data_IF_217822542689
#
_entry.id   IF_217822542689
#
_cell.length_a   1.000
_cell.length_b   1.000
_cell.length_c   1.000
_cell.angle_alpha   90.00
_cell.angle_beta   90.00
_cell.angle_gamma   90.00
#
_symmetry.space_group_name_H-M   'P 1'
#
loop_
_entity.id
_entity.type
_entity.pdbx_description
1 polymer ?
#
# COMPACT_ATOMS: atom_id res chain seq x y z
N UNK A 1 3.81 -1.96 3.70
CA UNK A 1 2.05 -2.39 3.49
C UNK A 1 1.23 -1.89 4.22
N UNK A 2 0.33 -1.25 4.23
CA UNK A 2 -0.87 -1.06 5.43
C UNK A 2 -2.32 -2.10 5.03
N UNK A 3 -3.01 -2.31 5.95
CA UNK A 3 -3.79 -3.47 5.82
C UNK A 3 -5.04 -2.89 6.64
N UNK A 4 -5.92 -2.95 6.35
CA UNK A 4 -7.47 -3.08 6.91
C UNK A 4 -7.80 -4.23 7.36
N UNK A 5 -6.96 -5.32 7.46
CA UNK A 5 -7.33 -6.69 8.01
C UNK A 5 -7.37 -6.31 9.37
N UNK A 6 -7.93 -7.26 10.06
CA UNK A 6 -8.32 -7.61 11.71
C UNK A 6 -6.98 -8.17 12.10
N UNK A 7 -6.60 -7.54 12.97
CA UNK A 7 -5.27 -7.91 13.28
C UNK A 7 -5.06 -9.84 13.96
N UNK A 8 -6.41 -10.13 14.14
CA UNK A 8 -6.68 -11.63 14.96
C UNK A 8 -6.98 -12.86 13.58
N UNK A 9 -6.78 -11.74 12.48
CA UNK A 9 -7.35 -12.50 11.15
C UNK A 9 -5.78 -12.63 10.42
N UNK A 10 -5.16 -11.69 10.27
CA UNK A 10 -3.98 -11.70 9.66
C UNK A 10 -2.61 -12.06 10.50
N UNK A 11 -1.72 -13.08 9.68
CA UNK A 11 -0.20 -13.51 9.85
C UNK A 11 1.04 -13.57 9.08
N UNK A 12 1.36 -13.10 9.67
CA UNK A 12 2.77 -12.52 8.55
C UNK A 12 3.51 -13.58 7.99
N UNK A 13 2.91 -15.14 8.21
CA UNK A 13 4.11 -16.06 7.16
C UNK A 13 2.85 -16.31 5.87
N UNK A 14 1.97 -15.99 5.90
CA UNK A 14 0.75 -16.01 4.57
C UNK A 14 1.45 -14.89 3.62
N UNK A 15 1.97 -14.01 3.76
CA UNK A 15 2.76 -13.20 2.91
C UNK A 15 4.19 -13.38 2.37
N UNK A 16 4.05 -12.94 1.04
CA UNK A 16 5.67 -13.00 0.40
C UNK A 16 6.70 -13.16 1.33
N UNK A 17 7.65 -13.88 0.91
CA UNK A 17 9.33 -13.97 2.02
C UNK A 17 9.62 -12.54 2.29
N UNK A 18 9.77 -11.58 1.20
CA UNK A 18 9.93 -10.39 1.35
C UNK A 18 9.18 -9.72 2.10
N UNK A 19 8.18 -9.35 2.43
CA UNK A 19 7.01 -9.04 3.23
C UNK A 19 7.31 -9.19 5.00
N UNK A 20 8.05 -10.91 5.16
CA UNK A 20 8.15 -11.63 6.28
C UNK A 20 9.09 -11.14 6.63
N UNK A 21 10.67 -11.05 6.14
CA UNK A 21 11.94 -11.02 6.61
C UNK A 21 11.94 -9.26 7.69
N UNK A 22 10.90 -8.62 7.05
CA UNK A 22 10.79 -7.18 7.70
C UNK A 22 9.97 -6.76 8.59
N UNK A 23 9.92 -6.85 9.85
CA UNK A 23 8.54 -7.02 10.81
C UNK A 23 8.11 -5.30 10.73
N UNK A 24 9.09 -4.60 10.16
CA UNK A 24 8.72 -2.63 9.93
C UNK A 24 8.38 -2.41 8.20
N UNK A 25 7.94 -3.54 7.73
CA UNK A 25 7.40 -3.07 6.50
C UNK A 25 6.13 -2.99 6.53
N UNK A 26 5.17 -3.67 7.47
CA UNK A 26 3.58 -4.13 7.57
C UNK A 26 3.18 -3.42 8.49
N UNK A 27 1.88 -2.93 8.37
CA UNK A 27 1.13 -1.76 9.79
C UNK A 27 -0.37 -2.22 9.12
N UNK A 28 -0.74 -2.65 10.63
CA UNK A 28 -2.38 -2.70 10.30
C UNK A 28 -2.48 -1.46 10.74
N UNK A 29 -3.72 -0.52 9.89
CA UNK A 29 -4.53 0.29 9.92
C UNK A 29 -5.94 0.57 10.64
N UNK A 30 -5.44 -0.28 12.54
CA UNK A 30 -6.29 0.29 13.77
C UNK A 30 -6.43 0.84 14.43
N UNK A 31 -6.24 2.51 14.09
CA UNK A 31 -5.82 3.57 14.48
C UNK A 31 -7.38 4.18 15.17
N UNK A 32 -7.94 4.60 16.43
CA UNK A 32 -9.16 4.81 17.37
C UNK A 32 -9.29 6.29 16.62
N UNK A 33 -9.39 6.47 15.59
CA UNK A 33 -9.85 7.42 14.91
C UNK A 33 -10.02 7.40 13.41
N UNK A 34 -9.81 8.47 12.70
CA UNK A 34 -10.12 8.31 11.29
C UNK A 34 -9.31 7.52 10.17
N UNK A 35 -9.26 6.20 9.78
CA UNK A 35 -8.31 5.30 9.38
C UNK A 35 -7.35 5.84 8.35
N UNK A 36 -6.00 5.87 8.39
CA UNK A 36 -4.96 6.25 7.43
C UNK A 36 -5.42 6.07 6.06
N UNK A 37 -6.04 5.06 5.59
CA UNK A 37 -6.00 4.48 3.83
C UNK A 37 -7.17 5.14 3.36
N UNK A 38 -8.33 5.48 4.63
CA UNK A 38 -9.73 6.52 4.42
C UNK A 38 -9.14 7.83 4.56
N UNK A 39 -8.12 8.76 4.78
CA UNK A 39 -7.82 9.51 5.05
C UNK A 39 -6.93 9.97 3.47
N UNK A 40 -6.07 9.31 3.15
CA UNK A 40 -5.43 9.45 2.07
C UNK A 40 -6.08 8.72 0.70
N UNK A 41 -6.52 7.81 0.57
CA UNK A 41 -7.51 6.95 -0.50
C UNK A 41 -9.00 7.36 -0.72
N UNK A 42 -9.61 7.47 0.30
CA UNK A 42 -11.03 7.26 0.59
C UNK A 42 -11.12 6.21 0.64
N UNK A 43 -12.11 5.56 0.17
CA UNK A 43 -12.94 4.17 0.18
C UNK A 43 -12.12 3.04 -0.48
N UNK A 44 -11.24 2.19 0.24
CA UNK A 44 -9.76 1.72 -0.14
C UNK A 44 -10.87 0.31 -0.02
N UNK A 45 -11.61 -0.19 0.19
CA UNK A 45 -12.57 -1.34 0.19
C UNK A 45 -11.65 -2.64 0.32
N UNK A 46 -11.82 -4.33 0.37
CA UNK A 46 -11.62 -5.48 -0.07
C UNK A 46 -11.02 -5.85 -1.28
N UNK A 47 -11.74 -5.20 -2.39
CA UNK A 47 -11.23 -5.00 -3.43
C UNK A 47 -10.48 -4.19 -4.31
N UNK A 48 -9.78 -3.14 -3.81
CA UNK A 48 -9.06 -1.89 -3.95
C UNK A 48 -7.66 -2.09 -3.57
N UNK A 49 -6.53 -1.43 -3.90
CA UNK A 49 -5.32 -0.79 -3.93
C UNK A 49 -4.94 -0.12 -3.97
N UNK A 50 -4.59 0.63 -3.05
CA UNK A 50 -3.84 2.00 -3.07
C UNK A 50 -2.12 2.07 -3.06
N UNK A 51 -1.30 2.68 -3.78
CA UNK A 51 -0.30 3.00 -3.48
C UNK A 51 0.23 4.25 -3.49
N UNK A 52 1.20 5.06 -2.98
CA UNK A 52 1.17 6.40 -2.19
C UNK A 52 3.09 6.29 -2.62
N UNK A 53 3.68 6.56 -3.41
CA UNK A 53 5.33 7.31 -3.85
C UNK A 53 5.61 8.20 -3.25
N UNK A 54 6.48 8.34 -2.01
CA UNK A 54 6.58 9.48 -1.03
C UNK A 54 8.12 9.25 -1.41
N UNK A 55 8.55 10.65 -1.94
CA UNK A 55 10.01 11.50 -2.34
C UNK A 55 10.70 11.09 -0.79
N UNK A 56 11.97 11.15 -0.68
CA UNK A 56 12.90 11.22 0.31
C UNK A 56 12.79 13.00 1.31
N UNK A 57 12.26 14.00 0.70
CA UNK A 57 11.68 15.19 1.50
C UNK A 57 10.30 15.07 2.13
N UNK A 58 9.46 13.76 2.25
CA UNK A 58 8.37 13.86 2.84
C UNK A 58 7.48 13.94 1.60
N UNK A 59 7.27 14.45 0.38
CA UNK A 59 6.08 14.79 -0.48
C UNK A 59 5.47 13.48 -0.84
N UNK A 60 4.35 13.58 -1.26
CA UNK A 60 4.24 12.45 -2.54
C UNK A 60 4.60 13.13 -3.72
N UNK A 61 5.14 12.28 -3.97
CA UNK A 61 5.46 12.15 -5.85
C UNK A 61 4.45 11.72 -6.61
N UNK A 62 3.66 10.98 -6.19
CA UNK A 62 2.46 9.94 -6.93
C UNK A 62 1.47 9.05 -5.88
N UNK A 63 0.19 9.23 -6.20
CA UNK A 63 -0.44 8.29 -5.73
C UNK A 63 -1.79 8.23 -6.51
N UNK A 64 -2.17 6.86 -6.46
CA UNK A 64 -3.15 6.11 -7.40
C UNK A 64 -3.82 5.30 -6.66
N UNK A 65 -5.43 4.58 -6.85
CA UNK A 65 -6.07 3.49 -6.91
C UNK A 65 -6.33 2.55 -7.59
N UNK A 66 -6.47 1.13 -7.73
CA UNK A 66 -6.90 0.43 -8.89
C UNK A 66 -7.46 -1.11 -8.16
N UNK A 67 -8.38 -1.86 -8.89
CA UNK A 67 -9.12 -2.48 -8.65
C UNK A 67 -8.18 -3.97 -8.67
N UNK A 68 -8.76 -4.86 -7.72
CA UNK A 68 -7.44 -5.99 -7.32
C UNK A 68 -7.44 -6.65 -8.97
N UNK A 69 -8.22 -6.95 -9.54
CA UNK A 69 -7.98 -7.44 -11.11
C UNK A 69 -6.70 -6.34 -11.85
N UNK A 70 -6.52 -5.56 -11.83
CA UNK A 70 -6.02 -4.18 -12.07
C UNK A 70 -4.46 -4.49 -11.95
N UNK A 71 -3.95 -5.43 -11.00
CA UNK A 71 -2.44 -5.70 -10.41
C UNK A 71 -1.54 -5.73 -11.33
N UNK A 72 -1.98 -6.40 -12.73
CA UNK A 72 -1.20 -6.57 -13.77
C UNK A 72 -0.14 -5.10 -14.38
N UNK A 73 -0.71 -3.92 -13.95
CA UNK A 73 -0.85 -2.33 -14.49
C UNK A 73 0.05 -1.67 -13.94
N UNK A 74 0.27 -1.80 -12.53
CA UNK A 74 0.68 -1.33 -11.18
C UNK A 74 1.95 -1.34 -11.87
N UNK A 75 3.04 -2.44 -11.80
CA UNK A 75 3.90 -2.54 -12.53
C UNK A 75 4.47 -1.63 -13.14
N UNK A 76 3.69 -1.21 -14.26
CA UNK A 76 3.99 -0.54 -15.64
C UNK A 76 3.97 0.89 -14.93
N UNK A 77 2.55 1.51 -14.36
CA UNK A 77 2.91 2.47 -13.55
C UNK A 77 4.40 2.71 -12.90
N UNK A 78 4.37 2.12 -11.95
CA UNK A 78 5.13 2.41 -10.92
C UNK A 78 6.99 2.32 -12.04
N UNK A 79 7.14 1.57 -13.01
CA UNK A 79 8.19 2.22 -14.06
C UNK A 79 8.35 3.28 -14.70
N UNK A 80 6.94 3.59 -14.85
CA UNK A 80 6.96 4.94 -15.41
C UNK A 80 7.16 6.23 -14.69
N UNK A 81 6.55 6.02 -13.95
CA UNK A 81 6.64 7.11 -12.60
C UNK A 81 8.34 6.95 -12.49
N UNK A 82 8.81 5.77 -11.77
CA UNK A 82 10.37 6.08 -12.09
C UNK A 82 11.46 6.07 -12.61
N UNK A 83 10.89 6.18 -13.98
CA UNK A 83 11.49 6.43 -15.26
C UNK A 83 12.49 7.44 -15.44
N UNK A 84 11.72 8.92 -14.41
CA UNK A 84 13.08 10.12 -14.42
C UNK A 84 14.36 9.85 -13.39
N UNK A 85 14.10 8.44 -13.00
CA UNK A 85 15.94 8.68 -11.85
C UNK A 85 16.84 7.74 -12.76
N UNK A 86 16.63 7.74 -13.91
CA UNK A 86 17.37 6.56 -14.90
C UNK A 86 18.21 7.25 -16.10
#
# INVERSE_FOLDING_TARGET
MVTQSAQSEFEIVDLPEILQTSRWTLYVDNVGGPSCTEKWFGDLNQEKIGIAVVRPDGYVGAIDTWDAEQVGVIGEWLQHYLSFMV
#
